data_IF_351439186046
#
_entry.id   IF_351439186046
#
_cell.length_a   1.000
_cell.length_b   1.000
_cell.length_c   1.000
_cell.angle_alpha   90.00
_cell.angle_beta   90.00
_cell.angle_gamma   90.00
#
_symmetry.space_group_name_H-M   'P 1'
#
loop_
_entity.id
_entity.type
_entity.pdbx_description
1 polymer ?
#
# COMPACT_ATOMS: atom_id res chain seq x y z
N UNK A 1 -4.63 23.79 -17.94
CA UNK A 1 -4.24 23.00 -16.97
C UNK A 1 -5.25 23.07 -16.43
N UNK A 2 -6.12 21.70 -17.09
CA UNK A 2 -6.91 21.09 -15.68
C UNK A 2 -7.06 20.92 -14.58
N UNK A 3 -7.76 21.64 -13.67
CA UNK A 3 -7.66 21.42 -11.90
C UNK A 3 -7.77 20.49 -11.44
N UNK A 4 -6.96 19.25 -11.68
CA UNK A 4 -6.91 17.80 -10.95
C UNK A 4 -7.40 18.05 -9.40
N UNK A 5 -8.04 19.02 -8.77
CA UNK A 5 -8.90 19.28 -7.57
C UNK A 5 -9.35 17.91 -7.16
N UNK A 6 -8.49 16.76 -6.70
CA UNK A 6 -9.32 15.67 -5.74
C UNK A 6 -10.17 16.18 -4.69
N UNK A 7 -11.71 15.69 -4.67
CA UNK A 7 -12.69 15.76 -3.37
C UNK A 7 -12.33 15.00 -2.59
N UNK A 8 -12.81 15.66 -1.02
CA UNK A 8 -12.55 14.61 0.23
C UNK A 8 -13.49 13.35 0.02
N UNK A 9 -14.29 13.38 -1.03
CA UNK A 9 -15.16 11.93 -1.36
C UNK A 9 -14.57 11.38 -2.29
N UNK A 10 -13.62 11.41 -3.16
CA UNK A 10 -13.05 10.34 -3.77
C UNK A 10 -12.58 8.78 -3.87
N UNK A 11 -12.50 8.86 -2.24
CA UNK A 11 -12.10 7.52 -1.79
C UNK A 11 -13.11 7.32 0.00
N UNK A 12 -13.75 6.54 -0.62
CA UNK A 12 -15.13 6.24 0.81
C UNK A 12 -14.98 4.64 0.95
N UNK A 13 -14.33 4.13 1.71
CA UNK A 13 -14.75 2.39 1.94
C UNK A 13 -14.96 1.99 3.10
N UNK A 14 -15.01 1.00 3.05
CA UNK A 14 -15.88 0.17 4.82
C UNK A 14 -14.47 -0.23 4.80
N UNK A 15 -13.66 -0.13 6.40
CA UNK A 15 -12.66 -0.95 7.23
C UNK A 15 -13.12 -1.02 8.90
N UNK A 16 -12.56 -1.83 9.14
CA UNK A 16 -12.14 -2.14 11.26
C UNK A 16 -11.15 -0.48 11.08
N UNK A 17 -11.60 0.25 11.54
CA UNK A 17 -11.43 1.62 11.85
C UNK A 17 -10.75 1.66 13.19
N UNK A 18 -11.04 0.71 14.35
CA UNK A 18 -10.26 0.91 15.48
C UNK A 18 -9.18 0.04 15.05
N UNK A 19 -8.63 -1.01 14.45
CA UNK A 19 -7.76 -1.85 14.35
C UNK A 19 -6.61 -0.84 13.44
N UNK A 20 -6.98 -0.48 12.72
CA UNK A 20 -6.38 0.58 11.62
C UNK A 20 -5.71 1.73 12.75
N UNK A 21 -6.82 2.31 13.52
CA UNK A 21 -6.40 3.68 14.35
C UNK A 21 -5.26 3.45 15.37
N UNK A 22 -5.38 2.15 15.73
CA UNK A 22 -4.27 1.81 17.10
C UNK A 22 -3.24 1.09 16.22
N UNK A 23 -2.82 0.72 14.75
CA UNK A 23 -1.68 0.76 13.90
C UNK A 23 -1.28 2.07 13.40
N UNK A 24 -2.05 2.94 13.21
CA UNK A 24 -1.37 4.21 12.83
C UNK A 24 -0.91 5.01 13.78
N UNK A 25 -1.84 5.12 15.07
CA UNK A 25 -1.03 5.98 16.20
C UNK A 25 0.12 5.12 16.55
N UNK A 26 0.14 3.81 16.71
CA UNK A 26 1.93 3.36 17.33
C UNK A 26 2.45 3.80 16.50
N UNK A 27 3.02 3.58 14.96
CA UNK A 27 3.74 3.74 13.93
C UNK A 27 3.77 4.93 13.58
N UNK A 28 2.91 6.39 13.54
CA UNK A 28 2.74 7.63 13.91
C UNK A 28 4.09 7.93 15.24
N UNK A 29 3.28 7.26 16.29
CA UNK A 29 4.35 7.73 17.51
C UNK A 29 5.28 7.39 17.32
N UNK A 30 6.12 6.44 16.49
CA UNK A 30 7.01 5.98 16.12
C UNK A 30 8.12 6.58 15.08
N UNK A 31 7.38 7.84 14.44
CA UNK A 31 7.86 8.71 13.48
C UNK A 31 7.38 8.35 12.16
N UNK A 32 6.89 6.86 12.08
CA UNK A 32 6.04 6.77 10.27
C UNK A 32 4.97 7.58 10.05
N UNK A 33 5.37 8.46 8.48
CA UNK A 33 4.56 9.65 8.15
C UNK A 33 3.30 8.61 8.04
N UNK A 34 2.41 9.18 8.12
CA UNK A 34 0.69 8.41 7.19
C UNK A 34 0.58 8.04 6.26
N UNK A 35 1.36 8.22 5.05
CA UNK A 35 1.55 7.71 4.15
C UNK A 35 2.60 6.37 3.77
N UNK A 36 3.54 6.27 4.89
CA UNK A 36 4.52 5.69 5.23
C UNK A 36 3.83 4.26 6.34
N UNK A 37 2.82 4.99 7.26
CA UNK A 37 1.53 3.82 7.60
C UNK A 37 0.80 2.99 6.25
N UNK A 38 0.20 4.20 5.53
CA UNK A 38 -0.60 2.92 4.70
C UNK A 38 0.03 2.60 3.49
N UNK A 39 1.18 2.71 2.95
CA UNK A 39 2.04 1.86 2.48
C UNK A 39 2.26 0.98 3.55
N UNK A 40 2.91 0.71 3.91
CA UNK A 40 3.35 -0.42 5.06
C UNK A 40 2.17 -1.50 4.78
N UNK A 41 1.18 -0.68 5.56
CA UNK A 41 -0.14 -1.63 5.46
C UNK A 41 -0.63 -2.51 4.22
N UNK A 42 -0.27 -1.60 3.35
CA UNK A 42 0.08 -2.66 1.71
C UNK A 42 0.47 -3.38 1.47
N UNK A 43 1.64 -2.99 1.92
CA UNK A 43 2.59 -4.27 1.71
C UNK A 43 2.54 -5.39 2.24
N UNK A 44 2.11 -5.37 3.65
CA UNK A 44 1.45 -6.90 4.47
C UNK A 44 -0.10 -7.45 3.73
N UNK A 45 -0.64 -6.67 3.27
CA UNK A 45 -1.82 -7.03 2.27
C UNK A 45 -1.48 -8.05 0.79
N UNK A 46 -0.06 -7.68 0.16
CA UNK A 46 0.03 -8.23 -0.61
C UNK A 46 1.11 -9.49 -0.72
N UNK A 47 2.04 -9.21 0.75
CA UNK A 47 2.71 -10.29 1.20
C UNK A 47 1.48 -11.56 1.68
N UNK A 48 0.73 -10.97 1.85
CA UNK A 48 -0.46 -11.96 2.22
C UNK A 48 -1.35 -12.78 1.38
N UNK A 49 -0.58 -11.83 0.07
CA UNK A 49 -2.37 -12.51 -1.03
C UNK A 49 -3.83 -11.26 -0.62
N UNK A 50 -3.39 -11.09 0.79
CA UNK A 50 -5.09 -10.56 0.80
C UNK A 50 -5.95 -9.10 -0.08
N UNK A 51 -6.60 -9.49 -0.98
CA UNK A 51 -7.35 -8.22 -1.28
C UNK A 51 -8.67 -8.00 -1.06
N UNK A 52 -8.60 -7.21 -0.50
CA UNK A 52 -10.28 -6.97 0.41
C UNK A 52 -10.91 -5.92 -0.80
N UNK A 53 -12.27 -6.33 -1.90
CA UNK A 53 -12.92 -5.32 -2.73
C UNK A 53 -12.69 -3.63 -1.96
N UNK A 54 -13.13 -2.96 -2.80
CA UNK A 54 -13.43 -1.82 -2.23
C UNK A 54 -14.73 -1.55 -1.79
N UNK A 55 -15.81 -1.81 -2.24
CA UNK A 55 -17.12 -2.14 -2.29
C UNK A 55 -17.85 -3.25 -0.95
N UNK A 56 -16.83 -4.30 -0.90
CA UNK A 56 -16.75 -4.91 -0.19
C UNK A 56 -17.41 -4.52 1.34
N UNK A 57 -18.17 -5.06 2.32
CA UNK A 57 -19.33 -4.73 3.35
C UNK A 57 -18.66 -6.06 4.24
N UNK A 58 -17.85 -5.89 5.10
CA UNK A 58 -17.36 -7.26 5.79
C UNK A 58 -18.39 -7.39 7.09
N UNK A 59 -18.68 -8.58 7.40
CA UNK A 59 -19.53 -8.88 8.05
C UNK A 59 -18.91 -8.34 9.39
N UNK A 60 -19.77 -7.13 10.05
CA UNK A 60 -19.34 -7.23 11.22
C UNK A 60 -19.58 -5.26 11.25
N UNK A 61 -19.32 -4.69 12.89
CA UNK A 61 -19.05 -3.11 13.01
C UNK A 61 -18.37 -2.67 12.01
N UNK A 62 -18.22 -2.96 10.53
CA UNK A 62 -17.66 -2.19 9.70
C UNK A 62 -18.01 -0.74 9.46
N UNK A 63 -16.91 0.26 9.88
CA UNK A 63 -17.74 1.71 9.88
C UNK A 63 -17.20 2.51 8.22
N UNK A 64 -18.00 2.95 7.57
CA UNK A 64 -17.85 3.97 6.15
C UNK A 64 -16.56 5.04 6.56
N UNK A 65 -15.66 5.20 5.94
CA UNK A 65 -14.46 6.23 6.28
C UNK A 65 -14.29 6.40 5.02
N UNK A 66 -13.70 7.68 5.09
CA UNK A 66 -12.93 8.12 3.79
C UNK A 66 -11.46 8.46 4.27
N UNK A 67 -10.78 8.27 3.05
CA UNK A 67 -9.30 8.82 3.58
C UNK A 67 -8.98 10.12 3.57
N UNK A 68 -8.24 10.66 4.44
CA UNK A 68 -7.71 12.04 4.51
C UNK A 68 -7.04 12.06 2.80
N UNK A 69 -7.86 13.49 2.42
CA UNK A 69 -7.38 14.00 1.39
C UNK A 69 -6.04 14.68 1.26
N UNK A 70 -5.68 15.26 2.56
CA UNK A 70 -5.06 15.99 3.33
C UNK A 70 -3.88 15.08 3.25
N UNK A 71 -3.63 13.66 3.81
CA UNK A 71 -2.38 12.74 3.20
C UNK A 71 -1.49 12.98 1.90
N UNK A 72 -2.72 12.35 1.16
CA UNK A 72 -2.43 12.44 -0.22
C UNK A 72 -1.68 13.82 -1.25
N UNK A 73 -2.95 14.93 -0.70
CA UNK A 73 -2.46 16.26 -1.26
C UNK A 73 -0.75 17.18 -0.65
N UNK A 74 -0.33 16.18 0.44
CA UNK A 74 0.62 16.71 1.31
C UNK A 74 1.69 15.64 0.85
N UNK A 75 1.97 14.34 0.72
CA UNK A 75 2.45 13.47 0.41
C UNK A 75 1.96 12.77 -1.29
N UNK A 76 1.82 13.98 -2.56
CA UNK A 76 1.55 13.19 -3.69
C UNK A 76 2.39 12.65 -4.10
N UNK A 77 3.67 12.94 -4.72
CA UNK A 77 4.68 12.11 -4.95
C UNK A 77 4.82 10.79 -4.81
N UNK A 78 4.83 10.68 -3.39
CA UNK A 78 5.03 9.38 -2.50
C UNK A 78 4.09 8.73 -2.75
N UNK A 79 2.72 8.99 -2.51
CA UNK A 79 1.57 8.02 -3.14
C UNK A 79 1.60 7.59 -4.16
N UNK A 80 1.93 8.52 -5.08
CA UNK A 80 1.93 8.24 -6.67
C UNK A 80 3.09 7.00 -7.19
N UNK A 81 3.86 7.26 -6.41
CA UNK A 81 5.11 6.06 -6.53
C UNK A 81 3.98 4.60 -5.62
N UNK A 82 4.08 5.30 -5.01
CA UNK A 82 3.45 3.81 -3.85
C UNK A 82 2.67 3.11 -4.73
N UNK A 83 1.29 3.07 -5.40
CA UNK A 83 0.47 3.09 -6.20
C UNK A 83 1.23 2.58 -7.17
N UNK A 84 2.26 2.85 -7.88
CA UNK A 84 2.96 2.46 -9.29
C UNK A 84 3.44 1.23 -8.65
N UNK A 85 4.48 1.35 -7.85
CA UNK A 85 5.19 0.43 -6.80
C UNK A 85 4.24 -0.90 -6.73
N UNK A 86 3.14 -0.76 -5.90
CA UNK A 86 2.39 -2.15 -5.56
C UNK A 86 1.58 -2.79 -6.75
N UNK A 87 1.36 -1.81 -7.41
CA UNK A 87 0.57 -2.67 -9.09
C UNK A 87 1.45 -3.15 -9.98
N UNK A 88 2.80 -2.61 -9.49
CA UNK A 88 4.43 -3.59 -10.64
C UNK A 88 4.16 -4.80 -9.62
N UNK A 89 4.45 -4.93 -8.17
CA UNK A 89 4.15 -6.38 -7.51
C UNK A 89 3.39 -7.11 -7.72
N UNK A 90 2.16 -6.74 -7.79
CA UNK A 90 0.78 -7.26 -8.03
C UNK A 90 0.55 -8.05 -9.33
N UNK A 91 1.33 -7.40 -10.37
CA UNK A 91 1.38 -7.53 -12.11
C UNK A 91 2.94 -8.00 -12.74
N UNK A 92 3.33 -9.05 -11.86
CA UNK A 92 4.83 -9.80 -12.24
C UNK A 92 4.86 -10.65 -13.47
N UNK A 93 3.10 -11.71 -13.42
CA UNK A 93 2.90 -12.09 -14.61
C UNK A 93 2.71 -11.35 -15.56
N UNK A 94 2.59 -10.14 -15.83
CA UNK A 94 1.85 -9.46 -16.96
C UNK A 94 3.43 -8.76 -17.63
N UNK A 95 3.08 -8.89 -18.78
CA UNK A 95 3.99 -8.45 -19.96
C UNK A 95 4.24 -6.85 -19.94
N UNK A 96 5.84 -6.31 -18.78
CA UNK A 96 6.16 -5.27 -18.89
C UNK A 96 5.88 -4.25 -18.94
N UNK A 97 5.82 -4.06 -20.19
CA UNK A 97 5.55 -2.81 -20.79
C UNK A 97 3.94 -2.30 -20.91
N UNK A 98 2.97 -3.46 -20.91
CA UNK A 98 1.63 -2.92 -20.20
C UNK A 98 1.32 -2.23 -19.18
N UNK A 99 2.28 -3.33 -18.20
CA UNK A 99 1.88 -3.05 -16.42
C UNK A 99 2.63 -1.24 -16.40
N UNK A 100 3.91 -1.14 -16.76
CA UNK A 100 4.21 0.67 -16.80
C UNK A 100 2.94 1.34 -17.47
N UNK A 101 3.12 1.18 -18.64
CA UNK A 101 2.01 1.91 -19.37
C UNK A 101 0.55 1.74 -19.33
N UNK A 102 0.35 1.15 -18.71
CA UNK A 102 -1.36 1.54 -18.50
C UNK A 102 -1.52 1.05 -16.94
N UNK A 103 -1.21 0.73 -16.40
CA UNK A 103 -1.73 0.24 -14.85
C UNK A 103 -0.73 0.87 -14.07
N UNK A 104 0.29 0.94 -13.76
CA UNK A 104 1.40 1.35 -12.49
C UNK A 104 1.29 3.08 -12.09
N UNK A 105 0.94 3.57 -13.52
CA UNK A 105 1.54 4.94 -13.64
C UNK A 105 0.17 5.68 -13.68
N UNK A 106 -0.50 4.76 -13.94
CA UNK A 106 -1.55 5.76 -14.74
C UNK A 106 -2.17 6.86 -14.03
N UNK A 107 -2.52 8.18 -15.11
CA UNK A 107 -2.93 9.49 -14.13
C UNK A 107 -4.33 9.23 -15.21
N UNK A 108 -5.20 10.11 -13.96
CA UNK A 108 -6.39 10.63 -13.75
C UNK A 108 -6.20 11.80 -15.51
N UNK A 109 -6.74 11.63 -16.22
CA UNK A 109 -6.36 12.28 -17.61
C UNK A 109 -7.77 12.82 -17.77
N UNK A 110 -8.80 12.04 -17.22
CA UNK A 110 -10.08 12.14 -18.33
C UNK A 110 -11.32 12.23 -17.33
N UNK A 111 -11.11 12.39 -16.30
CA UNK A 111 -12.13 12.88 -15.08
C UNK A 111 -12.71 11.30 -14.67
N UNK A 112 -12.18 10.06 -14.48
CA UNK A 112 -12.96 9.34 -14.11
C UNK A 112 -12.46 9.21 -12.43
N UNK A 113 -13.27 8.36 -11.83
CA UNK A 113 -12.92 8.48 -9.93
C UNK A 113 -11.55 7.97 -9.89
N UNK A 114 -10.77 8.55 -9.17
CA UNK A 114 -9.20 8.07 -8.80
C UNK A 114 -9.23 6.52 -8.54
N UNK A 115 -10.82 6.13 -7.89
CA UNK A 115 -10.56 4.45 -7.34
C UNK A 115 -11.18 3.54 -8.47
N UNK A 116 -11.26 4.32 -9.22
CA UNK A 116 -11.22 3.46 -10.94
C UNK A 116 -9.80 3.34 -11.83
N UNK A 117 -8.73 3.77 -11.18
CA UNK A 117 -7.50 3.81 -11.94
C UNK A 117 -7.20 2.38 -11.06
N UNK A 118 -6.63 1.73 -12.29
CA UNK A 118 -5.88 0.28 -11.72
C UNK A 118 -4.94 0.60 -10.47
N UNK A 119 -4.23 1.11 -10.84
CA UNK A 119 -2.91 1.29 -9.69
C UNK A 119 -3.76 1.93 -8.26
N UNK A 120 -4.23 2.91 -8.02
CA UNK A 120 -5.38 3.35 -6.93
C UNK A 120 -5.84 2.59 -6.47
N UNK A 121 -6.93 1.49 -7.17
CA UNK A 121 -7.63 0.65 -6.57
C UNK A 121 -7.05 -0.74 -6.42
N UNK A 122 -6.18 -1.26 -6.94
CA UNK A 122 -4.60 -2.11 -6.26
C UNK A 122 -4.33 -1.57 -5.10
N UNK A 123 -3.81 -0.45 -4.78
CA UNK A 123 -3.18 0.04 -3.72
C UNK A 123 -4.08 -0.37 -2.21
N UNK A 124 -5.76 0.84 -2.62
CA UNK A 124 -6.56 -0.04 -1.64
C UNK A 124 -7.09 -1.21 -1.47
N UNK A 125 -6.85 -1.79 -2.21
CA UNK A 125 -7.39 -3.32 -2.14
C UNK A 125 -6.59 -4.08 -0.94
N UNK A 126 -5.36 -3.82 -1.16
CA UNK A 126 -4.16 -4.41 -0.47
C UNK A 126 -3.72 -3.64 0.56
N UNK A 127 -4.17 -2.69 1.09
CA UNK A 127 -4.70 -1.42 2.17
C UNK A 127 -5.39 -2.18 2.89
N UNK A 128 -6.65 -2.26 2.60
CA UNK A 128 -7.35 -3.00 3.22
C UNK A 128 -7.45 -4.52 3.88
N UNK A 129 -6.59 -5.45 2.74
CA UNK A 129 -6.04 -6.46 3.23
C UNK A 129 -4.88 -6.72 3.90
N UNK A 130 -4.19 -5.53 4.50
CA UNK A 130 -3.52 -6.00 5.09
C UNK A 130 -3.58 -5.00 6.99
N UNK A 131 -4.53 -4.26 7.04
CA UNK A 131 -5.12 -3.71 8.28
C UNK A 131 -5.38 -4.95 9.47
N UNK A 132 -5.48 -6.15 9.13
CA UNK A 132 -5.54 -7.14 10.02
C UNK A 132 -4.25 -7.57 10.66
N UNK A 133 -3.45 -7.90 9.66
CA UNK A 133 -1.98 -8.20 9.84
C UNK A 133 -1.17 -7.09 10.94
N UNK A 134 -1.23 -5.93 10.36
CA UNK A 134 -0.22 -5.19 10.88
C UNK A 134 -0.84 -4.82 12.21
N UNK A 135 -2.08 -5.02 12.60
CA UNK A 135 -2.99 -5.10 13.76
C UNK A 135 -2.67 -6.21 14.78
N UNK A 136 -2.72 -7.48 14.25
CA UNK A 136 -2.06 -8.72 14.82
C UNK A 136 -0.33 -8.76 15.20
N UNK A 137 0.15 -8.69 14.49
CA UNK A 137 1.81 -8.26 14.80
C UNK A 137 1.93 -6.79 16.07
N UNK A 138 1.47 -6.00 16.10
CA UNK A 138 1.32 -5.09 16.92
C UNK A 138 0.53 -5.55 18.31
N UNK A 139 -0.97 -6.39 17.80
CA UNK A 139 -1.12 -6.77 19.21
C UNK A 139 -0.40 -7.95 20.50
N UNK A 140 0.07 -8.72 18.99
CA UNK A 140 1.07 -9.99 19.82
C UNK A 140 2.06 -9.52 20.67
N UNK A 141 2.81 -8.56 20.38
CA UNK A 141 4.08 -8.28 21.02
C UNK A 141 3.92 -6.93 21.97
N UNK A 142 2.39 -6.20 21.71
CA UNK A 142 1.97 -5.40 22.71
C UNK A 142 3.32 -3.82 22.96
N UNK A 143 3.68 -4.39 24.05
CA UNK A 143 4.63 -3.04 24.49
C UNK A 143 6.03 -3.43 24.09
N UNK A 144 6.41 -4.91 23.70
CA UNK A 144 7.91 -4.96 23.12
C UNK A 144 8.33 -4.07 21.56
N UNK A 145 8.20 -3.07 22.21
CA UNK A 145 8.07 -2.70 20.23
C UNK A 145 9.90 -3.04 19.58
N UNK A 146 10.66 -3.81 20.20
CA UNK A 146 11.84 -4.21 19.16
C UNK A 146 11.25 -5.40 18.59
N UNK A 147 10.61 -6.57 19.69
CA UNK A 147 10.20 -7.64 18.79
C UNK A 147 9.19 -6.97 17.76
N UNK A 148 8.00 -6.01 18.19
CA UNK A 148 6.66 -5.86 16.54
C UNK A 148 7.92 -5.32 15.81
N UNK A 149 9.01 -4.53 15.67
CA UNK A 149 9.68 -4.09 14.33
C UNK A 149 9.99 -4.91 13.61
N UNK A 150 11.22 -5.92 14.32
CA UNK A 150 12.18 -7.05 14.18
C UNK A 150 10.30 -8.16 13.30
N UNK A 151 10.07 -8.04 13.72
CA UNK A 151 8.15 -9.16 13.15
C UNK A 151 8.23 -8.42 11.79
N UNK A 152 7.90 -6.81 12.02
CA UNK A 152 7.92 -6.29 10.31
C UNK A 152 8.74 -6.51 9.77
N UNK A 153 10.22 -6.17 10.06
CA UNK A 153 10.82 -6.06 9.00
C UNK A 153 11.58 -7.84 8.72
N UNK A 154 11.37 -8.98 9.65
CA UNK A 154 11.50 -10.18 9.33
C UNK A 154 10.58 -10.80 8.20
N UNK A 155 9.07 -9.78 8.38
CA UNK A 155 8.16 -10.26 7.42
C UNK A 155 8.14 -9.79 6.24
N UNK A 156 8.58 -8.27 5.76
CA UNK A 156 8.73 -7.49 4.66
C UNK A 156 10.23 -7.90 4.30
N UNK A 157 11.23 -8.57 4.86
CA UNK A 157 12.29 -9.22 4.41
C UNK A 157 12.16 -11.00 3.91
N UNK A 158 11.98 -11.19 3.94
CA UNK A 158 11.45 -12.97 3.51
C UNK A 158 11.45 -13.10 2.21
N UNK A 159 12.52 -14.21 2.29
CA UNK A 159 13.16 -14.28 0.70
C UNK A 159 12.07 -14.62 -0.25
N UNK A 160 10.85 -14.98 -0.45
CA UNK A 160 9.81 -14.57 -1.21
C UNK A 160 9.89 -13.26 -1.63
N UNK A 161 9.55 -12.23 -0.91
CA UNK A 161 9.74 -10.80 -0.76
C UNK A 161 10.93 -10.45 -1.81
N UNK A 162 11.98 -10.68 -1.14
CA UNK A 162 13.24 -10.17 -1.84
C UNK A 162 13.55 -10.34 -3.15
N UNK A 163 12.89 -12.26 -3.14
CA UNK A 163 13.39 -12.78 -4.95
C UNK A 163 12.10 -12.11 -5.80
N UNK A 164 11.01 -11.45 -5.44
CA UNK A 164 10.21 -10.19 -6.55
C UNK A 164 11.05 -9.23 -6.73
N UNK A 165 11.91 -8.53 -5.95
CA UNK A 165 12.51 -7.32 -5.47
C UNK A 165 13.73 -8.09 -7.14
N UNK A 166 14.68 -8.99 -6.80
CA UNK A 166 15.41 -9.44 -7.56
C UNK A 166 15.16 -9.46 -8.65
N UNK A 167 13.96 -10.43 -9.23
CA UNK A 167 13.59 -10.47 -10.59
C UNK A 167 13.03 -9.56 -11.01
N UNK A 168 12.53 -8.63 -10.31
CA UNK A 168 11.91 -7.63 -10.55
C UNK A 168 13.19 -6.26 -11.40
N UNK A 169 14.03 -6.17 -10.67
CA UNK A 169 15.68 -5.48 -10.95
C UNK A 169 16.31 -6.53 -12.51
N UNK A 170 16.05 -7.75 -12.60
CA UNK A 170 16.60 -8.68 -13.50
C UNK A 170 16.10 -8.08 -15.27
N UNK A 171 14.80 -8.38 -14.78
CA UNK A 171 13.95 -7.83 -15.62
C UNK A 171 14.26 -6.36 -16.21
N UNK A 172 14.50 -5.52 -15.32
CA UNK A 172 15.07 -4.14 -15.68
C UNK A 172 16.16 -3.91 -16.22
N UNK A 173 16.84 -4.95 -16.63
CA UNK A 173 18.05 -4.88 -17.32
C UNK A 173 18.97 -4.00 -16.74
N UNK A 174 18.79 -4.29 -15.21
CA UNK A 174 19.86 -3.86 -14.01
C UNK A 174 20.39 -4.73 -13.57
N UNK A 175 22.00 -4.81 -14.24
CA UNK A 175 23.13 -5.60 -13.67
C UNK A 175 23.00 -4.94 -12.39
N UNK A 176 23.10 -5.53 -10.83
CA UNK A 176 23.11 -4.69 -10.02
C UNK A 176 24.92 -5.11 -9.63
N UNK A 177 25.46 -3.92 -9.69
CA UNK A 177 26.96 -3.84 -9.38
C UNK A 177 26.88 -4.19 -8.03
N UNK A 178 27.62 -5.52 -7.88
CA UNK A 178 27.60 -5.44 -6.50
C UNK A 178 28.53 -4.40 -5.79
N UNK A 179 28.66 -3.98 -4.45
CA UNK A 179 29.00 -3.01 -3.51
C UNK A 179 30.61 -3.56 -4.07
N UNK A 180 31.03 -2.77 -4.39
CA UNK A 180 32.68 -2.91 -4.54
C UNK A 180 33.12 -1.95 -3.26
N UNK A 181 33.03 -3.43 -2.06
CA UNK A 181 33.76 -3.36 -0.86
C UNK A 181 33.16 -2.17 0.15
#
# INVERSE_FOLDING_TARGET
MSNNMMNPTDFSFYYQTEEYTRSDNFLSNHGLSGEGVQFLTALLGINNSSKIALDNRPNGEVKKRSLSRTVYQRAMVEMDRDFGLLTIIDSLNEPYTEVLNKKAFLKNTNGERYFELPNVSTFYQYFLGGIEYVDEIIFQYGDKEEDIFDSIYEYLTDKENKQIMDDFIDELGGEIDEPRI
#
